data_IF_908195204607
#
_entry.id   IF_908195204607
#
_cell.length_a   1.000
_cell.length_b   1.000
_cell.length_c   1.000
_cell.angle_alpha   90.00
_cell.angle_beta   90.00
_cell.angle_gamma   90.00
#
_symmetry.space_group_name_H-M   'P 1'
#
loop_
_entity.id
_entity.type
_entity.pdbx_description
1 polymer ?
#
# COMPACT_ATOMS: atom_id res chain seq x y z
N UNK A 1 18.91 -25.67 -37.52
CA UNK A 1 17.27 -24.72 -37.28
C UNK A 1 16.77 -25.34 -35.88
N UNK A 2 16.74 -24.51 -35.02
CA UNK A 2 16.61 -25.16 -33.33
C UNK A 2 15.29 -24.89 -33.61
N UNK A 3 14.29 -26.02 -33.38
CA UNK A 3 13.26 -26.54 -33.37
C UNK A 3 13.17 -26.96 -31.32
N UNK A 4 12.65 -25.23 -30.81
CA UNK A 4 12.37 -25.62 -29.58
C UNK A 4 10.68 -25.68 -29.18
N UNK A 5 10.97 -27.02 -28.24
CA UNK A 5 9.57 -28.00 -27.74
C UNK A 5 9.50 -27.07 -26.47
N UNK A 6 8.19 -26.53 -26.42
CA UNK A 6 7.55 -26.26 -25.07
C UNK A 6 7.92 -25.89 -23.93
N UNK A 7 8.48 -24.45 -23.59
CA UNK A 7 9.21 -24.51 -21.88
C UNK A 7 8.10 -24.71 -21.15
N UNK A 8 7.93 -25.49 -20.36
CA UNK A 8 7.76 -25.57 -18.78
C UNK A 8 8.26 -25.20 -17.92
N UNK A 9 7.23 -24.21 -16.88
CA UNK A 9 7.93 -23.39 -15.99
C UNK A 9 6.94 -23.49 -14.70
N UNK A 10 7.78 -24.12 -13.97
CA UNK A 10 7.11 -24.34 -12.44
C UNK A 10 7.93 -23.90 -11.51
N UNK A 11 7.42 -23.74 -10.56
CA UNK A 11 7.82 -22.75 -9.41
C UNK A 11 7.59 -23.87 -8.28
N UNK A 12 9.10 -24.24 -7.65
CA UNK A 12 8.84 -25.06 -6.43
C UNK A 12 9.55 -24.68 -5.53
N UNK A 13 9.31 -25.28 -3.54
CA UNK A 13 9.88 -24.70 -2.94
C UNK A 13 10.96 -25.95 -2.74
N UNK A 14 12.22 -25.76 -2.18
CA UNK A 14 12.74 -26.38 -1.62
C UNK A 14 13.50 -26.12 -0.36
N UNK A 15 13.16 -27.35 0.33
CA UNK A 15 13.68 -27.29 1.82
C UNK A 15 15.10 -27.75 1.90
N UNK A 16 16.02 -27.22 2.37
CA UNK A 16 17.49 -27.30 2.28
C UNK A 16 17.33 -26.49 3.85
N UNK A 17 18.47 -27.76 4.69
CA UNK A 17 19.09 -27.76 5.84
C UNK A 17 18.28 -26.19 6.79
N UNK A 18 17.06 -26.34 6.99
CA UNK A 18 16.19 -25.55 7.66
C UNK A 18 15.58 -23.90 6.91
N UNK A 19 16.18 -24.02 5.99
CA UNK A 19 15.66 -23.12 5.16
C UNK A 19 15.01 -23.62 3.54
N UNK A 20 13.85 -22.49 3.93
CA UNK A 20 12.85 -23.08 2.67
C UNK A 20 13.10 -22.00 1.17
N UNK A 21 13.38 -22.14 0.13
CA UNK A 21 13.69 -21.67 -1.09
C UNK A 21 12.91 -21.73 -1.91
N UNK A 22 12.18 -20.38 -2.78
CA UNK A 22 11.29 -20.91 -3.69
C UNK A 22 12.41 -20.67 -5.05
N UNK A 23 11.77 -21.62 -5.59
CA UNK A 23 12.61 -21.76 -7.26
C UNK A 23 11.80 -21.68 -8.10
N UNK A 24 12.47 -21.14 -9.35
CA UNK A 24 11.29 -21.29 -10.56
C UNK A 24 12.31 -21.87 -11.38
N UNK A 25 11.69 -23.36 -12.01
CA UNK A 25 12.58 -24.60 -12.31
C UNK A 25 11.72 -24.49 -14.09
N UNK A 26 12.73 -23.82 -15.39
CA UNK A 26 12.14 -24.22 -16.25
C UNK A 26 13.05 -25.42 -17.25
N UNK A 27 12.10 -26.06 -18.26
CA UNK A 27 12.77 -26.76 -18.63
C UNK A 27 12.60 -26.84 -20.51
N UNK A 28 13.71 -26.84 -21.19
CA UNK A 28 13.48 -26.51 -22.49
C UNK A 28 13.94 -27.75 -23.58
N UNK A 29 13.96 -28.55 -24.42
CA UNK A 29 14.62 -29.46 -24.66
C UNK A 29 14.94 -28.52 -26.28
N UNK A 30 16.06 -29.34 -26.56
CA UNK A 30 16.76 -28.80 -27.96
C UNK A 30 17.68 -30.23 -28.59
N UNK A 31 17.69 -29.93 -29.87
CA UNK A 31 18.49 -31.10 -30.38
C UNK A 31 19.98 -30.44 -30.98
N UNK A 32 20.88 -31.21 -31.17
CA UNK A 32 22.19 -30.98 -31.53
C UNK A 32 23.16 -31.99 -32.26
N UNK A 33 23.32 -32.36 -33.47
CA UNK A 33 23.77 -33.29 -34.67
C UNK A 33 23.38 -34.42 -34.27
N UNK A 34 21.94 -34.98 -34.15
CA UNK A 34 21.46 -35.80 -33.94
C UNK A 34 21.59 -36.43 -32.50
N UNK A 35 21.87 -35.38 -31.16
CA UNK A 35 21.46 -35.69 -30.17
C UNK A 35 20.57 -34.88 -28.91
N UNK A 36 19.99 -34.90 -28.58
CA UNK A 36 18.68 -34.90 -28.06
C UNK A 36 19.45 -33.93 -26.46
N UNK A 37 19.32 -32.63 -26.12
CA UNK A 37 19.60 -32.37 -25.28
C UNK A 37 18.28 -31.25 -23.92
N UNK A 38 18.34 -31.58 -23.30
CA UNK A 38 17.33 -31.30 -22.10
C UNK A 38 18.56 -29.54 -20.98
N UNK A 39 17.87 -28.55 -21.21
CA UNK A 39 18.27 -27.68 -20.59
C UNK A 39 17.36 -27.26 -19.17
N UNK A 40 17.78 -27.38 -18.05
CA UNK A 40 16.96 -27.07 -17.29
C UNK A 40 17.67 -26.08 -16.25
N UNK A 41 16.64 -24.87 -16.13
CA UNK A 41 17.21 -23.60 -15.74
C UNK A 41 16.57 -23.41 -14.40
N UNK A 42 17.52 -22.93 -13.10
CA UNK A 42 16.93 -23.18 -11.83
C UNK A 42 17.01 -21.86 -11.27
N UNK A 43 16.01 -20.36 -11.29
CA UNK A 43 16.12 -19.67 -10.36
C UNK A 43 15.44 -18.52 -9.08
N UNK A 44 16.53 -18.64 -8.52
CA UNK A 44 15.70 -18.22 -7.19
C UNK A 44 14.61 -17.10 -7.20
N UNK A 45 13.79 -17.20 -6.14
CA UNK A 45 12.70 -16.22 -6.99
C UNK A 45 12.40 -14.88 -5.38
N UNK A 46 13.14 -15.87 -4.53
CA UNK A 46 12.81 -15.23 -3.48
C UNK A 46 13.49 -13.81 -2.77
N UNK A 47 14.52 -13.80 -3.36
CA UNK A 47 14.98 -12.28 -3.22
C UNK A 47 13.95 -10.99 -4.01
N UNK A 48 13.98 -11.54 -5.18
CA UNK A 48 13.47 -10.43 -6.12
C UNK A 48 11.65 -10.09 -5.45
N UNK A 49 11.07 -11.64 -5.08
CA UNK A 49 9.66 -11.02 -4.65
C UNK A 49 9.71 -10.90 -3.53
N UNK A 50 10.88 -10.86 -2.43
CA UNK A 50 10.72 -10.21 -1.40
C UNK A 50 10.40 -8.40 -1.50
N UNK A 51 12.08 -8.45 -2.17
CA UNK A 51 12.22 -6.73 -3.19
C UNK A 51 10.74 -6.33 -3.59
N UNK A 52 9.93 -6.85 -4.67
CA UNK A 52 9.01 -6.33 -5.01
C UNK A 52 7.72 -6.41 -3.74
N UNK A 53 7.47 -7.16 -3.10
CA UNK A 53 7.10 -6.79 -1.41
C UNK A 53 7.11 -5.64 -0.67
N UNK A 54 8.49 -6.10 -0.59
CA UNK A 54 8.94 -4.06 -0.13
C UNK A 54 8.63 -3.69 -0.93
N UNK A 55 8.25 -3.13 -1.97
CA UNK A 55 8.36 -1.60 -2.55
C UNK A 55 7.23 -1.37 -2.46
N UNK A 56 5.96 -2.63 -2.78
CA UNK A 56 4.41 -2.57 -2.83
C UNK A 56 4.29 -2.51 -1.83
N UNK A 57 4.68 -2.74 -0.34
CA UNK A 57 4.48 -2.20 0.73
C UNK A 57 4.84 -0.63 1.17
N UNK A 58 5.78 -0.44 0.90
CA UNK A 58 6.36 0.78 0.73
C UNK A 58 5.37 2.32 0.05
N UNK A 59 5.31 1.67 -0.95
CA UNK A 59 4.24 2.44 -1.36
C UNK A 59 3.05 2.71 -1.01
N UNK A 60 2.33 1.38 -0.49
CA UNK A 60 1.26 1.04 0.17
C UNK A 60 0.98 2.38 1.32
N UNK A 61 2.45 1.91 2.28
CA UNK A 61 2.25 2.90 3.22
C UNK A 61 2.41 4.56 3.09
N UNK A 62 3.09 4.75 2.06
CA UNK A 62 3.19 6.50 1.31
C UNK A 62 1.88 7.10 1.34
N UNK A 63 1.28 6.09 0.36
CA UNK A 63 -0.13 6.88 0.01
C UNK A 63 -1.06 7.09 1.38
N UNK A 64 -0.92 6.04 2.09
CA UNK A 64 -1.52 5.46 3.41
C UNK A 64 -1.69 6.81 4.18
N UNK A 65 -0.05 7.17 4.03
CA UNK A 65 0.13 8.42 5.44
C UNK A 65 -0.30 9.43 4.50
N UNK A 66 0.04 10.03 3.22
CA UNK A 66 -0.99 10.67 2.95
C UNK A 66 -2.33 10.81 2.82
N UNK A 67 -3.12 9.73 3.02
CA UNK A 67 -4.60 9.57 3.61
C UNK A 67 -4.85 10.36 4.50
N UNK A 68 -4.03 10.10 5.56
CA UNK A 68 -3.99 10.47 7.07
C UNK A 68 -3.92 11.53 7.00
N UNK A 69 -2.40 11.84 6.53
CA UNK A 69 -2.15 13.77 6.32
C UNK A 69 -3.57 14.44 6.10
N UNK A 70 -4.11 14.24 4.29
CA UNK A 70 -4.97 14.37 4.17
C UNK A 70 -6.65 15.02 5.07
N UNK A 71 -6.25 14.14 5.91
CA UNK A 71 -7.85 13.74 7.01
C UNK A 71 -7.41 15.05 8.46
N UNK A 72 -6.20 14.66 8.55
CA UNK A 72 -5.16 15.18 9.32
C UNK A 72 -5.28 17.17 9.28
N UNK A 73 -4.98 17.73 8.36
CA UNK A 73 -4.59 18.99 8.05
C UNK A 73 -5.76 20.08 8.12
N UNK A 74 -7.26 19.68 7.80
CA UNK A 74 -8.25 20.34 7.51
C UNK A 74 -8.94 20.64 9.10
N UNK A 75 -8.09 19.65 9.94
CA UNK A 75 -8.52 19.67 11.46
C UNK A 75 -7.92 21.08 12.10
N UNK A 76 -6.47 20.83 11.66
CA UNK A 76 -5.49 21.28 12.80
C UNK A 76 -5.69 23.21 12.08
N UNK A 77 -5.64 23.03 10.61
CA UNK A 77 -5.91 24.33 10.31
C UNK A 77 -7.30 24.95 10.74
N UNK A 78 -8.74 24.14 11.23
CA UNK A 78 -9.73 24.83 11.11
C UNK A 78 -9.96 25.11 12.45
N UNK A 79 -8.87 24.40 13.29
CA UNK A 79 -8.87 24.60 14.76
C UNK A 79 -7.88 25.73 15.26
N UNK A 80 -7.26 25.85 14.67
CA UNK A 80 -6.35 26.96 14.65
C UNK A 80 -7.02 28.51 13.96
N UNK A 81 -8.08 28.28 12.92
CA UNK A 81 -8.75 29.40 12.76
C UNK A 81 -9.72 29.61 13.91
N UNK A 82 -10.68 28.87 14.46
CA UNK A 82 -11.16 28.93 15.44
C UNK A 82 -10.80 29.33 16.79
N UNK A 83 -9.56 28.83 17.01
CA UNK A 83 -8.80 29.63 18.07
C UNK A 83 -8.41 30.98 17.83
N UNK A 84 -8.10 31.40 16.73
CA UNK A 84 -7.73 32.69 16.37
C UNK A 84 -9.13 33.58 16.69
N UNK A 85 -10.02 33.25 15.72
CA UNK A 85 -11.40 33.94 16.42
C UNK A 85 -12.24 34.31 17.39
N UNK A 86 -11.81 32.67 18.47
CA UNK A 86 -12.22 33.33 19.82
C UNK A 86 -11.53 34.03 20.32
N UNK A 87 -10.09 34.15 20.21
CA UNK A 87 -9.02 34.70 20.79
C UNK A 87 -9.00 36.28 20.41
N UNK A 88 -9.78 36.76 19.31
CA UNK A 88 -10.00 38.39 18.92
C UNK A 88 -11.22 38.62 19.51
N UNK A 89 -12.52 37.46 19.45
CA UNK A 89 -13.53 38.46 20.27
C UNK A 89 -13.60 38.53 21.62
N UNK A 90 -12.10 38.03 22.30
CA UNK A 90 -11.83 37.92 23.73
C UNK A 90 -11.07 39.30 23.97
N UNK A 91 -9.99 39.40 23.15
CA UNK A 91 -9.66 40.64 23.63
C UNK A 91 -9.77 41.74 22.92
N UNK A 92 -11.02 41.93 21.98
CA UNK A 92 -11.54 43.12 21.03
C UNK A 92 -13.40 42.98 21.40
N UNK A 93 -14.15 42.53 22.72
CA UNK A 93 -15.31 42.81 22.58
C UNK A 93 -16.20 43.00 21.79
N UNK A 94 -16.06 44.39 21.75
CA UNK A 94 -16.64 45.63 20.87
C UNK A 94 -16.76 45.78 19.65
N UNK A 95 -15.40 45.04 19.31
CA UNK A 95 -14.84 45.45 17.52
C UNK A 95 -15.31 43.95 16.86
N UNK A 96 -15.29 42.87 17.57
CA UNK A 96 -15.65 41.64 16.66
C UNK A 96 -16.46 41.10 17.37
N UNK A 97 -17.25 40.89 16.24
CA UNK A 97 -18.79 40.17 16.31
C UNK A 97 -18.22 38.60 15.89
N UNK A 98 -18.52 37.44 16.92
CA UNK A 98 -18.18 36.26 16.90
C UNK A 98 -19.32 35.35 16.02
N UNK A 99 -19.13 35.22 15.04
CA UNK A 99 -20.22 34.51 14.51
C UNK A 99 -20.30 33.06 14.65
N UNK A 100 -21.36 33.04 15.50
CA UNK A 100 -21.73 31.57 15.87
C UNK A 100 -22.00 30.24 14.95
N UNK A 101 -22.29 31.03 14.05
CA UNK A 101 -22.53 29.86 12.57
C UNK A 101 -21.38 29.15 12.00
N UNK A 102 -20.35 30.59 12.05
CA UNK A 102 -19.35 29.61 11.54
C UNK A 102 -18.58 28.85 12.53
N UNK A 103 -18.40 29.83 13.93
CA UNK A 103 -17.84 28.58 14.60
C UNK A 103 -18.60 27.18 14.80
N UNK A 104 -20.04 27.18 14.42
CA UNK A 104 -20.58 25.98 14.71
C UNK A 104 -20.46 25.29 13.27
N UNK A 105 -20.03 25.73 12.22
CA UNK A 105 -20.00 25.11 11.15
C UNK A 105 -18.33 24.73 10.86
N UNK A 106 -17.71 25.15 11.71
CA UNK A 106 -15.84 24.67 12.00
C UNK A 106 -16.04 23.26 12.65
N UNK A 107 -17.23 23.53 14.01
CA UNK A 107 -17.09 22.64 15.35
C UNK A 107 -17.56 21.11 14.35
N UNK A 108 -18.59 21.52 13.16
CA UNK A 108 -19.25 20.44 12.45
C UNK A 108 -18.31 19.74 11.74
N UNK A 109 -17.28 20.51 10.96
CA UNK A 109 -16.41 20.27 10.41
C UNK A 109 -15.50 18.75 11.09
N UNK A 110 -14.95 19.65 12.07
CA UNK A 110 -14.07 18.37 13.06
C UNK A 110 -14.71 17.35 13.30
N UNK A 111 -16.03 17.61 13.51
CA UNK A 111 -16.69 16.39 14.08
C UNK A 111 -16.84 15.38 13.11
N UNK A 112 -16.82 15.56 11.69
CA UNK A 112 -16.90 14.84 10.30
C UNK A 112 -15.67 14.08 10.04
N UNK A 113 -14.10 14.77 10.32
CA UNK A 113 -13.01 14.60 9.96
C UNK A 113 -12.81 12.77 11.04
N UNK A 114 -12.88 12.86 11.71
CA UNK A 114 -12.29 11.50 12.43
C UNK A 114 -13.38 10.31 11.99
N UNK A 115 -14.80 10.45 11.39
CA UNK A 115 -15.52 9.69 10.51
C UNK A 115 -14.71 8.88 9.77
N UNK A 116 -13.91 10.05 8.66
CA UNK A 116 -13.35 9.33 7.41
C UNK A 116 -11.82 8.64 7.72
N UNK A 117 -11.39 9.03 8.80
CA UNK A 117 -10.28 8.10 9.56
C UNK A 117 -10.70 6.83 9.65
N UNK A 118 -11.64 6.58 10.60
CA UNK A 118 -12.66 5.21 10.88
C UNK A 118 -12.65 4.61 9.65
N UNK A 119 -13.15 5.18 8.44
CA UNK A 119 -13.22 4.27 7.02
C UNK A 119 -12.16 3.69 6.50
N UNK A 120 -11.35 4.58 6.29
CA UNK A 120 -9.53 4.16 6.06
C UNK A 120 -9.03 3.14 6.62
N UNK A 121 -9.49 3.36 8.10
CA UNK A 121 -8.83 2.25 8.97
C UNK A 121 -9.95 0.82 8.97
N UNK A 122 -11.31 0.83 8.63
CA UNK A 122 -11.92 -0.31 8.21
C UNK A 122 -11.46 -0.75 6.94
N UNK A 123 -11.01 0.39 6.09
CA UNK A 123 -10.50 -0.30 4.83
C UNK A 123 -9.05 -1.13 4.74
N UNK A 124 -8.07 -0.82 5.53
CA UNK A 124 -6.59 -1.44 6.34
C UNK A 124 -7.02 -2.92 6.58
N UNK A 125 -8.27 -2.72 7.62
CA UNK A 125 -8.28 -4.03 8.38
C UNK A 125 -9.16 -5.52 7.36
N UNK A 126 -9.89 -4.61 6.10
CA UNK A 126 -10.03 -5.85 5.02
C UNK A 126 -9.23 -7.19 5.29
N UNK A 127 -9.20 -8.38 4.90
CA UNK A 127 -8.22 -8.97 5.05
C UNK A 127 -8.25 -8.96 3.16
N UNK A 128 -6.69 -9.06 3.32
CA UNK A 128 -6.01 -8.85 1.52
C UNK A 128 -7.22 -10.68 1.31
N UNK A 129 -7.97 -10.79 0.68
CA UNK A 129 -8.08 -11.81 -0.32
C UNK A 129 -7.33 -12.39 -1.13
N UNK A 130 -6.79 -12.71 -0.85
CA UNK A 130 -5.97 -13.46 -2.43
C UNK A 130 -6.07 -14.38 -2.99
N UNK A 131 -6.92 -13.61 -4.15
CA UNK A 131 -6.97 -14.38 -5.30
C UNK A 131 -6.20 -15.11 -5.69
N UNK A 132 -5.77 -16.18 -5.03
CA UNK A 132 -5.11 -17.74 -5.33
C UNK A 132 -5.92 -18.17 -6.79
N UNK A 133 -5.39 -17.95 -7.78
CA UNK A 133 -6.04 -17.90 -9.09
C UNK A 133 -5.86 -19.98 -8.61
N UNK A 134 -7.34 -20.26 -9.22
CA UNK A 134 -7.58 -21.63 -9.65
C UNK A 134 -7.32 -21.69 -11.06
#
# INVERSE_FOLDING_TARGET
MFETYHSNTTSVTLDLRQESLKVLISDTVFEMESHSFKLIVLQNIEDTLNRNESEAWKKLLSVMTHEIMNSIAPITSLAETLQKNIQQSIEHPKTTSLELEDVNAGRNSIKKSPCRLDEICKDLSKPQQNHACQ
#
